data_IF_152084369419
#
_entry.id   IF_152084369419
#
_cell.length_a   1.000
_cell.length_b   1.000
_cell.length_c   1.000
_cell.angle_alpha   90.00
_cell.angle_beta   90.00
_cell.angle_gamma   90.00
#
_symmetry.space_group_name_H-M   'P 1'
#
loop_
_entity.id
_entity.type
_entity.pdbx_description
1 polymer ?
#
# COMPACT_ATOMS: atom_id res chain seq x y z
N UNK A 1 -10.28 -16.92 -20.47
CA UNK A 1 -10.79 -15.99 -19.56
C UNK A 1 -10.70 -17.09 -17.86
N UNK A 2 -10.84 -18.28 -18.44
CA UNK A 2 -10.76 -19.10 -16.94
C UNK A 2 -9.22 -19.65 -16.26
N UNK A 3 -8.08 -19.01 -16.94
CA UNK A 3 -6.90 -19.95 -16.68
C UNK A 3 -5.95 -18.88 -15.71
N UNK A 4 -6.65 -17.28 -15.61
CA UNK A 4 -6.38 -16.32 -14.54
C UNK A 4 -6.78 -16.31 -12.96
N UNK A 5 -7.79 -17.34 -13.06
CA UNK A 5 -8.05 -17.77 -11.54
C UNK A 5 -7.35 -18.33 -10.55
N UNK A 6 -6.66 -19.44 -11.07
CA UNK A 6 -5.71 -20.20 -10.00
C UNK A 6 -4.34 -19.54 -9.86
N UNK A 7 -4.16 -18.08 -10.76
CA UNK A 7 -2.99 -17.34 -10.76
C UNK A 7 -3.16 -16.39 -9.08
N UNK A 8 -4.50 -16.15 -9.26
CA UNK A 8 -4.67 -15.31 -8.44
C UNK A 8 -4.97 -15.39 -6.57
N UNK A 9 -5.36 -16.91 -6.66
CA UNK A 9 -5.42 -17.40 -5.26
C UNK A 9 -4.40 -17.83 -4.63
N UNK A 10 -3.07 -17.34 -5.16
CA UNK A 10 -1.61 -17.88 -4.58
C UNK A 10 -1.20 -16.58 -3.54
N UNK A 11 -1.76 -15.11 -4.65
CA UNK A 11 -1.36 -13.70 -3.93
C UNK A 11 -1.96 -13.77 -2.42
N UNK A 12 -2.84 -14.30 -2.04
CA UNK A 12 -3.73 -14.00 -0.56
C UNK A 12 -4.52 -13.11 -0.72
N UNK A 13 -4.81 -12.12 -1.90
CA UNK A 13 -5.56 -10.67 -1.85
C UNK A 13 -6.62 -11.12 -2.14
N UNK A 14 -8.02 -11.48 -1.67
CA UNK A 14 -9.61 -11.51 -2.06
C UNK A 14 -9.85 -10.38 -3.15
N UNK A 15 -10.51 -10.83 -4.03
CA UNK A 15 -10.73 -10.22 -5.08
C UNK A 15 -11.85 -8.95 -4.47
N UNK A 16 -12.57 -9.30 -3.99
CA UNK A 16 -13.49 -8.45 -3.02
C UNK A 16 -12.65 -7.28 -2.07
N UNK A 17 -11.31 -7.86 -1.69
CA UNK A 17 -10.72 -6.28 -1.10
C UNK A 17 -10.36 -5.62 -2.19
N UNK A 18 -10.19 -6.16 -3.17
CA UNK A 18 -9.23 -5.32 -4.50
C UNK A 18 -10.08 -4.10 -4.95
N UNK A 19 -11.41 -4.95 -5.01
CA UNK A 19 -12.78 -3.73 -5.55
C UNK A 19 -12.96 -3.19 -4.58
N UNK A 20 -13.28 -3.16 -3.06
CA UNK A 20 -13.44 -2.21 -1.65
C UNK A 20 -12.38 -1.46 -1.67
N UNK A 21 -10.77 -1.53 -2.27
CA UNK A 21 -9.89 -0.75 -2.48
C UNK A 21 -10.04 1.10 -3.80
N UNK A 22 -10.37 -0.14 -4.68
CA UNK A 22 -10.88 0.82 -6.08
C UNK A 22 -12.36 1.69 -5.76
N UNK A 23 -13.07 0.84 -5.48
CA UNK A 23 -14.46 1.81 -4.91
C UNK A 23 -14.32 2.88 -3.78
N UNK A 24 -13.08 2.27 -2.90
CA UNK A 24 -13.13 3.64 -2.05
C UNK A 24 -11.89 4.84 -2.17
N UNK A 25 -11.41 4.04 -3.19
CA UNK A 25 -10.52 5.26 -3.91
C UNK A 25 -11.41 6.34 -5.27
N UNK A 26 -12.36 5.34 -5.44
CA UNK A 26 -13.43 6.83 -6.46
C UNK A 26 -14.38 7.36 -5.10
N UNK A 27 -14.78 7.00 -4.24
CA UNK A 27 -15.78 7.35 -2.91
C UNK A 27 -14.68 8.59 -2.68
N UNK A 28 -13.39 8.55 -2.50
CA UNK A 28 -12.73 9.33 -1.77
C UNK A 28 -12.38 10.90 -2.63
N UNK A 29 -12.46 10.75 -4.02
CA UNK A 29 -12.25 11.34 -5.17
C UNK A 29 -13.40 12.11 -5.25
N UNK A 30 -15.42 11.34 -5.66
CA UNK A 30 -16.22 12.22 -5.30
C UNK A 30 -16.17 12.99 -3.71
N UNK A 31 -16.06 12.86 -2.86
CA UNK A 31 -15.57 13.19 -1.62
C UNK A 31 -15.21 15.03 -1.81
N UNK A 32 -13.98 15.00 -2.24
CA UNK A 32 -13.36 16.19 -2.53
C UNK A 32 -14.13 16.68 -3.80
N UNK A 33 -14.47 16.14 -4.81
CA UNK A 33 -15.14 16.80 -5.77
C UNK A 33 -16.06 18.04 -5.30
N UNK A 34 -17.08 16.97 -4.03
CA UNK A 34 -18.17 17.74 -3.91
C UNK A 34 -17.70 19.28 -2.59
N UNK A 35 -16.50 18.57 -2.37
CA UNK A 35 -16.15 19.67 -1.18
C UNK A 35 -15.78 20.70 -1.59
N UNK A 36 -15.27 20.76 -3.01
CA UNK A 36 -15.17 21.84 -4.02
C UNK A 36 -16.13 22.63 -4.64
N UNK A 37 -17.36 21.95 -5.29
CA UNK A 37 -18.25 22.71 -5.79
C UNK A 37 -19.02 23.15 -3.81
N UNK A 38 -18.79 22.97 -3.11
CA UNK A 38 -19.52 24.04 -1.80
C UNK A 38 -20.74 23.62 -1.42
N UNK A 39 -21.88 22.77 -2.25
CA UNK A 39 -23.06 22.89 -1.94
C UNK A 39 -23.13 21.76 -0.84
N UNK A 40 -23.79 22.52 0.53
CA UNK A 40 -23.81 21.76 1.64
C UNK A 40 -24.87 20.48 1.31
N UNK A 41 -26.00 20.74 0.84
CA UNK A 41 -26.69 19.64 0.47
C UNK A 41 -26.74 18.32 -0.47
N UNK A 42 -25.83 18.59 -1.33
CA UNK A 42 -25.57 17.45 -1.99
C UNK A 42 -24.21 16.62 -1.58
N UNK A 43 -23.57 17.55 -0.78
CA UNK A 43 -22.53 17.05 0.38
C UNK A 43 -23.49 15.80 1.59
N UNK A 44 -24.11 16.74 1.95
CA UNK A 44 -25.22 15.56 3.31
C UNK A 44 -25.79 14.47 2.45
N UNK A 45 -26.42 14.39 1.20
CA UNK A 45 -26.88 13.29 0.42
C UNK A 45 -26.07 12.19 0.36
N UNK A 46 -24.89 13.18 -0.08
CA UNK A 46 -24.07 12.12 -0.50
C UNK A 46 -23.38 11.11 0.93
N UNK A 47 -22.91 12.18 1.46
CA UNK A 47 -22.79 11.59 3.19
C UNK A 47 -23.71 10.37 3.77
N UNK A 48 -24.85 10.50 3.68
CA UNK A 48 -26.03 9.70 4.42
C UNK A 48 -25.69 8.49 3.13
N UNK A 49 -25.90 8.19 1.91
CA UNK A 49 -25.51 7.43 0.97
C UNK A 49 -24.23 6.67 1.05
N UNK A 50 -22.95 7.28 1.52
CA UNK A 50 -21.57 6.35 1.77
C UNK A 50 -22.09 5.44 3.47
N UNK A 51 -22.80 6.49 4.10
CA UNK A 51 -23.19 5.31 5.60
C UNK A 51 -23.97 4.49 4.97
N UNK A 52 -25.04 4.67 4.74
CA UNK A 52 -26.04 3.33 4.57
C UNK A 52 -25.27 2.02 3.55
N UNK A 53 -24.63 2.41 2.27
CA UNK A 53 -23.38 1.91 1.68
C UNK A 53 -22.31 1.08 2.10
N UNK A 54 -21.53 1.74 3.34
CA UNK A 54 -20.52 1.20 4.19
C UNK A 54 -21.47 -0.17 5.06
N UNK A 55 -22.63 0.22 5.80
CA UNK A 55 -23.27 -0.54 7.05
C UNK A 55 -23.71 -1.65 5.53
N UNK A 56 -24.28 -1.58 4.59
CA UNK A 56 -24.84 -2.30 3.80
C UNK A 56 -23.72 -3.29 3.58
N UNK A 57 -22.50 -3.41 3.34
CA UNK A 57 -21.20 -3.61 2.91
C UNK A 57 -20.85 -4.53 3.66
N UNK A 58 -20.56 -4.08 5.16
CA UNK A 58 -20.26 -4.81 6.37
C UNK A 58 -20.76 -5.92 6.66
N UNK A 59 -22.46 -5.45 6.68
CA UNK A 59 -23.30 -6.76 7.35
C UNK A 59 -24.18 -7.66 6.08
N UNK A 60 -23.96 -7.28 4.69
CA UNK A 60 -24.29 -8.65 3.73
C UNK A 60 -23.08 -9.07 3.14
N UNK A 61 -22.50 -8.12 2.79
CA UNK A 61 -21.27 -8.18 1.37
C UNK A 61 -20.00 -8.96 1.99
N UNK A 62 -19.34 -8.39 3.38
CA UNK A 62 -18.54 -8.80 4.35
C UNK A 62 -18.45 -10.60 4.90
N UNK A 63 -19.84 -10.94 4.96
CA UNK A 63 -19.72 -12.19 5.82
C UNK A 63 -19.97 -13.09 4.91
N UNK A 64 -20.50 -12.76 3.57
CA UNK A 64 -20.58 -13.50 2.47
C UNK A 64 -19.08 -14.11 1.58
N UNK A 65 -17.81 -13.01 1.81
CA UNK A 65 -16.95 -13.31 0.60
C UNK A 65 -16.52 -13.70 1.72
N UNK A 66 -16.17 -13.80 3.20
CA UNK A 66 -15.23 -14.23 4.25
C UNK A 66 -15.52 -15.27 4.92
N UNK A 67 -16.98 -15.82 5.40
CA UNK A 67 -17.26 -16.98 5.57
C UNK A 67 -16.67 -17.16 7.04
N UNK A 68 -15.93 -16.25 7.58
CA UNK A 68 -15.73 -15.77 9.40
C UNK A 68 -17.21 -15.17 9.69
N UNK A 69 -17.35 -14.99 10.85
CA UNK A 69 -17.71 -14.07 12.09
C UNK A 69 -16.93 -12.74 11.87
N UNK A 70 -18.28 -11.42 12.11
CA UNK A 70 -17.36 -10.05 12.01
C UNK A 70 -16.50 -10.27 12.96
N UNK A 71 -17.11 -10.71 14.26
CA UNK A 71 -16.46 -10.67 15.58
C UNK A 71 -14.38 -11.68 15.72
N UNK A 72 -14.60 -12.25 14.42
CA UNK A 72 -13.06 -12.63 14.43
C UNK A 72 -12.05 -12.34 13.87
N UNK A 73 -12.38 -10.95 13.06
CA UNK A 73 -11.82 -10.06 11.67
C UNK A 73 -11.43 -8.98 12.76
N UNK A 74 -10.44 -8.80 13.56
CA UNK A 74 -9.78 -7.71 14.09
C UNK A 74 -9.52 -6.59 13.41
N UNK A 75 -9.08 -7.16 11.99
CA UNK A 75 -8.91 -6.01 10.50
C UNK A 75 -9.74 -5.48 10.42
N UNK A 76 -11.04 -5.98 10.12
CA UNK A 76 -12.01 -5.41 9.60
C UNK A 76 -13.09 -4.69 10.42
N UNK A 77 -12.79 -4.88 12.03
CA UNK A 77 -12.82 -4.17 12.98
C UNK A 77 -12.45 -2.89 13.44
N UNK A 78 -11.01 -2.61 13.04
CA UNK A 78 -10.47 -1.72 13.06
C UNK A 78 -10.72 -0.50 11.76
N UNK A 79 -11.05 -1.27 10.71
CA UNK A 79 -11.31 -0.05 9.50
C UNK A 79 -12.49 0.38 9.80
N UNK A 80 -14.06 -0.76 10.45
CA UNK A 80 -15.21 -0.03 10.50
C UNK A 80 -15.08 1.42 11.44
N UNK A 81 -13.92 0.92 12.78
CA UNK A 81 -13.96 2.03 13.59
C UNK A 81 -13.44 3.30 13.33
N UNK A 82 -12.31 3.02 12.61
CA UNK A 82 -11.70 4.18 11.49
C UNK A 82 -13.06 5.47 10.29
N UNK A 83 -14.10 4.17 9.94
CA UNK A 83 -14.81 4.61 9.17
C UNK A 83 -15.62 5.47 9.89
N UNK A 84 -16.05 5.30 11.02
CA UNK A 84 -17.15 5.51 11.88
C UNK A 84 -16.60 7.21 12.09
N UNK A 85 -15.09 6.99 12.56
CA UNK A 85 -15.01 8.13 12.98
C UNK A 85 -14.56 9.43 12.10
N UNK A 86 -13.80 8.69 10.84
CA UNK A 86 -13.97 9.60 9.42
C UNK A 86 -15.66 10.24 9.60
N UNK A 87 -16.49 9.45 9.31
CA UNK A 87 -17.97 10.05 9.29
C UNK A 87 -18.21 11.41 10.17
N UNK A 88 -18.15 10.38 11.34
CA UNK A 88 -18.17 11.52 12.97
C UNK A 88 -17.53 13.31 12.15
N UNK A 89 -16.35 13.50 12.13
CA UNK A 89 -15.62 14.21 11.51
C UNK A 89 -15.74 14.86 10.38
N UNK A 90 -16.56 14.63 9.18
CA UNK A 90 -17.03 15.23 8.66
C UNK A 90 -18.74 15.66 8.35
N UNK A 91 -19.62 14.51 9.25
CA UNK A 91 -20.96 15.55 9.77
C UNK A 91 -20.75 16.50 10.90
N UNK A 92 -19.65 16.87 11.35
CA UNK A 92 -19.18 18.06 12.36
C UNK A 92 -18.92 19.10 11.05
N UNK A 93 -18.10 18.54 10.13
CA UNK A 93 -17.70 19.67 8.82
C UNK A 93 -19.05 19.91 8.65
N UNK A 94 -20.00 19.34 7.70
CA UNK A 94 -20.94 19.90 7.29
C UNK A 94 -21.68 20.40 8.75
N UNK A 95 -21.85 20.52 9.79
CA UNK A 95 -22.40 21.32 10.64
C UNK A 95 -22.07 22.62 10.93
N UNK A 96 -20.61 22.97 10.97
CA UNK A 96 -19.84 24.04 10.99
C UNK A 96 -19.89 24.63 9.86
N UNK A 97 -20.31 23.84 8.38
CA UNK A 97 -20.48 25.05 7.42
C UNK A 97 -19.36 24.99 6.48
N UNK A 98 -18.88 25.37 5.31
CA UNK A 98 -18.07 25.35 4.53
C UNK A 98 -17.75 26.58 4.66
N UNK A 99 -16.29 27.12 5.05
CA UNK A 99 -15.72 28.71 4.74
C UNK A 99 -15.75 29.41 3.38
N UNK A 100 -16.42 30.74 3.36
CA UNK A 100 -16.36 31.15 2.34
C UNK A 100 -14.67 31.42 1.25
N UNK A 101 -13.84 31.13 1.91
CA UNK A 101 -12.69 31.24 0.97
C UNK A 101 -11.47 30.45 1.70
N UNK A 102 -11.60 29.25 1.15
CA UNK A 102 -10.18 28.28 1.52
C UNK A 102 -9.05 28.72 1.01
N UNK A 103 -8.09 29.73 1.83
CA UNK A 103 -6.72 30.42 1.93
C UNK A 103 -5.85 29.41 2.50
N UNK A 104 -5.37 28.43 1.56
CA UNK A 104 -4.31 28.30 1.96
C UNK A 104 -3.99 26.73 3.04
N UNK A 105 -2.71 26.13 2.92
CA UNK A 105 -2.37 24.60 3.31
C UNK A 105 -2.76 25.26 4.82
N UNK A 106 -3.34 24.21 5.76
CA UNK A 106 -3.11 24.59 6.87
C UNK A 106 -2.23 24.55 7.37
N UNK A 107 -1.01 23.44 7.21
CA UNK A 107 0.31 23.91 7.57
C UNK A 107 0.74 24.48 7.56
N UNK A 108 0.42 25.73 6.77
CA UNK A 108 1.24 27.00 6.41
C UNK A 108 1.26 27.77 6.91
N UNK A 109 0.42 27.68 8.06
CA UNK A 109 -0.43 29.30 9.19
C UNK A 109 0.55 29.73 10.09
N UNK A 110 1.36 28.66 10.87
CA UNK A 110 2.46 29.25 11.63
C UNK A 110 3.78 28.84 11.34
N UNK A 111 4.68 29.58 11.74
CA UNK A 111 6.20 29.47 10.94
C UNK A 111 6.83 28.77 12.16
N UNK A 112 6.81 27.35 12.31
CA UNK A 112 7.67 26.58 13.21
C UNK A 112 8.33 25.56 12.69
N UNK A 113 9.50 25.02 13.62
CA UNK A 113 10.29 24.27 13.13
C UNK A 113 9.52 22.38 12.97
N UNK A 114 8.39 22.42 13.96
CA UNK A 114 7.68 21.32 13.55
C UNK A 114 6.60 21.29 12.25
N UNK A 115 5.81 22.88 12.29
CA UNK A 115 5.36 22.76 11.16
C UNK A 115 5.82 22.51 10.16
N UNK A 116 7.49 23.01 9.83
CA UNK A 116 8.51 22.64 8.47
C UNK A 116 8.94 21.08 8.58
N UNK A 117 8.91 20.68 9.35
CA UNK A 117 8.75 19.38 9.23
C UNK A 117 7.98 18.41 8.81
N UNK A 118 6.75 18.96 9.53
CA UNK A 118 5.40 18.34 8.84
C UNK A 118 4.64 18.62 7.56
N UNK A 119 5.83 19.82 7.31
CA UNK A 119 4.94 20.43 5.89
C UNK A 119 6.21 19.69 4.78
N UNK A 120 7.15 19.31 5.17
CA UNK A 120 8.04 18.42 4.43
C UNK A 120 7.66 16.90 4.00
N UNK A 121 7.43 16.40 5.12
CA UNK A 121 6.55 15.21 5.31
C UNK A 121 5.53 15.25 4.28
N UNK A 122 4.77 16.23 4.56
CA UNK A 122 3.22 16.40 3.25
C UNK A 122 4.11 16.43 2.11
N UNK A 123 5.12 17.26 1.59
CA UNK A 123 5.46 17.04 0.07
C UNK A 123 6.08 16.04 -0.22
N UNK A 124 6.56 14.55 0.96
CA UNK A 124 7.20 13.36 0.58
C UNK A 124 5.57 12.59 0.86
N UNK A 125 5.09 12.81 0.74
CA UNK A 125 3.16 12.12 0.51
C UNK A 125 3.22 12.54 -1.27
N UNK A 126 4.26 13.46 -1.75
CA UNK A 126 4.11 14.17 -3.19
C UNK A 126 3.03 13.40 -4.34
N UNK A 127 3.06 12.44 -4.31
CA UNK A 127 2.12 11.61 -5.17
C UNK A 127 0.81 11.96 -5.63
N UNK A 128 0.63 11.70 -3.76
CA UNK A 128 -0.93 11.90 -3.88
C UNK A 128 -1.66 13.71 -3.71
N UNK A 129 -0.21 14.71 -3.79
CA UNK A 129 -0.55 16.16 -3.68
C UNK A 129 -0.50 16.26 -4.99
N UNK A 130 0.23 15.61 -5.97
CA UNK A 130 0.14 16.01 -7.51
C UNK A 130 -1.52 15.66 -8.09
N UNK A 131 -2.01 14.06 -7.46
CA UNK A 131 -2.79 14.09 -8.02
C UNK A 131 -4.35 14.92 -7.23
N UNK A 132 -4.50 15.06 -6.47
CA UNK A 132 -5.24 16.11 -5.50
C UNK A 132 -5.04 17.55 -6.21
N UNK A 133 -4.20 18.17 -6.89
CA UNK A 133 -3.74 19.21 -7.31
C UNK A 133 -4.43 19.26 -8.87
N UNK A 134 -4.39 17.69 -9.18
CA UNK A 134 -4.88 17.72 -11.15
C UNK A 134 -6.41 17.77 -10.55
N UNK A 135 -7.38 16.80 -9.59
CA UNK A 135 -8.58 16.66 -9.66
C UNK A 135 -9.17 18.20 -9.21
N UNK A 136 -8.65 18.87 -7.81
CA UNK A 136 -8.85 20.20 -7.50
C UNK A 136 -8.97 21.53 -9.05
N UNK A 137 -7.87 21.20 -9.62
CA UNK A 137 -8.24 22.16 -11.25
C UNK A 137 -8.96 21.25 -11.98
N UNK A 138 -9.64 20.58 -11.94
CA UNK A 138 -10.57 19.70 -13.26
C UNK A 138 -11.67 20.39 -12.64
N UNK A 139 -12.13 20.52 -11.22
CA UNK A 139 -13.32 20.58 -10.92
C UNK A 139 -13.51 22.23 -10.55
N UNK A 140 -12.41 23.02 -10.34
CA UNK A 140 -12.76 24.20 -10.29
C UNK A 140 -12.10 25.19 -11.88
N UNK A 141 -13.70 26.30 -11.77
CA UNK A 141 -13.12 26.79 -12.83
C UNK A 141 -11.74 27.89 -12.83
N UNK A 142 -10.77 27.76 -13.39
CA UNK A 142 -9.51 28.13 -13.08
C UNK A 142 -9.40 28.73 -14.61
N UNK A 143 -8.96 29.92 -14.50
CA UNK A 143 -8.12 30.52 -15.84
C UNK A 143 -7.28 30.38 -16.20
N UNK A 144 -6.19 29.72 -15.26
CA UNK A 144 -4.39 29.31 -15.33
C UNK A 144 -4.76 27.91 -15.92
N UNK A 145 -3.66 27.74 -16.82
CA UNK A 145 -3.51 26.13 -17.32
C UNK A 145 -3.03 25.30 -16.40
N UNK A 146 -3.18 23.61 -16.76
CA UNK A 146 -2.81 23.02 -15.37
C UNK A 146 -1.28 23.38 -14.88
N UNK A 147 -0.32 23.29 -16.58
CA UNK A 147 1.33 23.55 -16.05
C UNK A 147 1.72 24.44 -15.45
N UNK A 148 0.73 25.35 -15.69
CA UNK A 148 0.52 26.79 -14.88
C UNK A 148 0.23 26.93 -13.35
N UNK A 149 -0.95 26.12 -12.88
CA UNK A 149 -1.53 25.59 -11.78
C UNK A 149 -0.12 24.79 -10.85
N UNK A 150 0.20 23.79 -11.53
CA UNK A 150 1.07 23.32 -10.85
C UNK A 150 2.76 23.74 -10.66
N UNK A 151 3.24 24.57 -11.35
CA UNK A 151 4.02 25.65 -11.42
C UNK A 151 3.90 26.65 -10.08
N UNK A 152 2.36 27.09 -10.55
CA UNK A 152 2.03 28.22 -8.64
C UNK A 152 2.22 27.34 -7.41
N UNK A 153 1.97 26.14 -7.15
CA UNK A 153 2.09 25.74 -6.22
C UNK A 153 3.43 25.12 -5.74
N UNK A 154 3.82 24.42 -6.56
CA UNK A 154 6.15 24.28 -6.32
C UNK A 154 6.29 25.54 -5.93
N UNK A 155 6.13 27.05 -6.65
CA UNK A 155 6.84 28.29 -6.29
C UNK A 155 6.13 28.52 -5.11
N UNK A 156 4.98 27.70 -4.02
CA UNK A 156 4.46 28.57 -3.30
C UNK A 156 4.77 27.86 -2.08
N UNK A 157 5.10 26.56 -2.35
CA UNK A 157 5.73 25.77 -1.66
C UNK A 157 7.26 26.11 -1.05
N UNK A 158 8.53 26.45 -2.44
CA UNK A 158 9.54 26.87 -1.68
C UNK A 158 9.30 28.25 -1.29
N UNK A 159 8.69 29.14 -1.30
CA UNK A 159 8.49 30.47 -0.58
C UNK A 159 8.10 29.98 0.92
N UNK A 160 6.97 29.15 1.14
CA UNK A 160 6.99 28.92 2.48
C UNK A 160 8.27 28.32 3.17
N UNK A 161 9.21 27.52 2.48
CA UNK A 161 10.30 26.77 3.11
C UNK A 161 11.62 27.79 3.67
N UNK A 162 11.64 29.10 2.31
CA UNK A 162 12.38 29.97 2.19
C UNK A 162 11.64 30.68 3.63
N UNK A 163 10.18 31.29 4.26
CA UNK A 163 9.91 32.11 4.82
C UNK A 163 10.31 31.56 6.37
N UNK A 164 10.05 30.12 6.33
CA UNK A 164 10.19 29.49 7.84
C UNK A 164 12.06 29.39 7.49
N UNK A 165 13.08 29.32 6.85
CA UNK A 165 14.27 29.07 6.93
C UNK A 165 14.95 30.64 7.79
N UNK A 166 14.34 31.67 6.86
CA UNK A 166 14.03 33.14 8.18
C UNK A 166 13.57 33.54 9.14
N UNK A 167 12.62 32.95 9.44
CA UNK A 167 12.54 33.11 10.68
C UNK A 167 12.81 32.17 11.51
N UNK A 168 13.18 31.31 11.82
CA UNK A 168 14.44 30.33 11.83
C UNK A 168 15.55 31.11 12.33
N UNK A 169 16.54 31.62 10.82
CA UNK A 169 17.35 32.63 11.78
C UNK A 169 17.21 33.79 12.24
N UNK A 170 16.10 34.46 12.13
CA UNK A 170 15.81 35.43 13.35
C UNK A 170 15.31 35.60 14.47
N UNK A 171 14.54 34.15 15.17
CA UNK A 171 13.86 33.82 15.99
C UNK A 171 15.61 33.05 17.14
N UNK A 172 16.38 32.35 16.30
CA UNK A 172 17.70 32.16 16.73
C UNK A 172 18.81 32.54 15.91
N UNK A 173 19.56 34.02 16.46
CA UNK A 173 20.06 34.93 16.27
C UNK A 173 21.85 34.36 15.95
N UNK A 174 22.09 33.47 15.09
CA UNK A 174 23.35 32.68 15.12
C UNK A 174 24.06 34.06 14.65
N UNK A 175 25.63 34.58 15.49
CA UNK A 175 26.77 35.47 15.14
C UNK A 175 26.92 35.11 13.50
N UNK A 176 27.11 36.00 12.73
CA UNK A 176 27.18 36.07 11.25
C UNK A 176 28.56 35.92 11.17
N UNK A 177 29.02 35.05 10.71
CA UNK A 177 30.81 34.29 10.59
C UNK A 177 30.73 33.07 11.54
N UNK A 178 30.70 32.94 12.58
CA UNK A 178 30.62 31.71 13.54
C UNK A 178 30.49 30.31 12.58
N UNK A 179 31.79 29.31 12.72
CA UNK A 179 31.74 27.71 12.21
C UNK A 179 30.71 27.39 13.03
N UNK A 180 29.86 26.68 11.98
CA UNK A 180 28.61 25.35 12.82
C UNK A 180 29.41 24.57 14.22
N UNK A 181 28.94 24.12 14.96
CA UNK A 181 29.22 23.55 15.93
C UNK A 181 28.96 22.58 15.03
N UNK A 182 30.05 21.59 15.84
CA UNK A 182 30.70 20.02 14.97
C UNK A 182 29.54 19.48 15.46
N UNK A 183 28.96 19.25 16.67
CA UNK A 183 27.73 18.77 16.94
C UNK A 183 26.35 19.24 16.22
N UNK A 184 26.14 20.30 16.12
CA UNK A 184 25.16 19.95 15.08
C UNK A 184 24.83 19.74 13.82
N UNK A 185 26.17 19.98 13.26
CA UNK A 185 26.68 19.24 12.21
C UNK A 185 26.25 18.00 11.82
N UNK A 186 26.63 17.08 12.82
CA UNK A 186 26.83 15.68 12.83
C UNK A 186 25.17 15.32 13.04
N UNK A 187 24.67 15.68 14.15
CA UNK A 187 22.94 15.54 14.26
C UNK A 187 22.53 16.01 13.83
N UNK A 188 22.20 16.88 12.22
CA UNK A 188 21.78 17.41 11.13
C UNK A 188 21.35 15.90 10.34
N UNK A 189 22.65 15.73 9.59
CA UNK A 189 23.36 14.66 8.49
C UNK A 189 22.81 13.45 9.12
N UNK A 190 23.11 13.48 10.55
CA UNK A 190 22.84 11.67 10.83
C UNK A 190 21.64 11.77 10.72
N UNK A 191 20.94 12.73 11.28
CA UNK A 191 19.04 12.82 11.28
C UNK A 191 18.68 12.43 9.81
N UNK A 192 19.34 12.98 8.54
CA UNK A 192 19.01 13.02 7.59
C UNK A 192 18.91 11.47 6.76
N UNK A 193 20.55 11.11 7.49
CA UNK A 193 21.13 9.70 6.68
C UNK A 193 19.93 8.73 7.40
N UNK A 194 19.45 8.47 9.11
CA UNK A 194 18.70 7.49 9.60
C UNK A 194 17.02 7.90 8.65
N UNK A 195 16.60 8.78 8.61
CA UNK A 195 15.40 9.15 8.08
C UNK A 195 15.01 8.77 6.71
N UNK A 196 16.13 9.24 5.84
CA UNK A 196 15.89 7.67 4.72
C UNK A 196 16.09 6.35 4.80
N UNK A 197 17.25 6.07 5.43
CA UNK A 197 17.43 4.54 5.96
C UNK A 197 16.10 4.10 5.97
N UNK A 198 15.39 4.46 7.14
CA UNK A 198 13.94 4.17 7.79
C UNK A 198 12.34 4.62 6.54
N UNK A 199 13.04 5.65 5.70
CA UNK A 199 12.16 5.77 4.55
C UNK A 199 11.60 4.79 3.70
N UNK A 200 13.77 3.96 3.29
CA UNK A 200 13.29 2.49 2.20
C UNK A 200 12.95 1.59 3.44
N UNK A 201 13.30 1.60 4.71
CA UNK A 201 13.18 0.26 5.16
C UNK A 201 11.77 -0.19 5.67
N UNK A 202 11.48 0.97 5.81
CA UNK A 202 9.76 1.15 6.23
C UNK A 202 8.66 0.05 5.43
N UNK A 203 8.80 0.74 4.29
CA UNK A 203 8.00 -0.30 3.56
C UNK A 203 8.18 -1.37 3.02
N UNK A 204 9.83 -1.52 3.11
CA UNK A 204 9.98 -3.16 3.51
C UNK A 204 9.58 -4.14 4.31
N UNK A 205 9.94 -2.98 5.34
CA UNK A 205 9.07 -4.15 6.62
C UNK A 205 7.82 -4.21 6.93
N UNK A 206 6.75 -3.06 6.71
CA UNK A 206 5.18 -3.58 6.25
C UNK A 206 5.38 -4.89 5.14
N UNK A 207 6.13 -4.81 4.38
CA UNK A 207 5.76 -5.81 2.73
C UNK A 207 6.23 -7.45 3.45
N UNK A 208 7.25 -7.31 4.69
CA UNK A 208 7.92 -8.34 4.95
C UNK A 208 6.67 -9.04 5.94
N UNK A 209 6.04 -7.86 6.85
CA UNK A 209 5.24 -8.42 7.74
C UNK A 209 3.91 -8.68 7.16
N UNK A 210 3.48 -8.44 6.03
CA UNK A 210 2.13 -9.00 5.61
C UNK A 210 2.55 -10.41 4.92
N UNK A 211 3.43 -10.44 3.93
CA UNK A 211 4.31 -11.52 3.95
C UNK A 211 3.87 -12.89 4.74
N UNK A 212 4.41 -12.83 5.50
CA UNK A 212 4.51 -13.69 6.75
C UNK A 212 3.11 -14.24 7.34
N UNK A 213 2.66 -13.32 7.31
CA UNK A 213 1.39 -13.23 7.49
C UNK A 213 0.54 -14.04 6.83
N UNK A 214 0.63 -13.71 5.86
CA UNK A 214 -0.05 -14.54 4.63
C UNK A 214 1.05 -16.29 4.13
N UNK A 215 1.97 -16.51 4.67
CA UNK A 215 2.89 -17.55 4.27
C UNK A 215 1.84 -19.06 5.23
N UNK A 216 0.82 -19.38 4.78
CA UNK A 216 0.59 -20.82 5.25
C UNK A 216 1.18 -21.72 4.33
N UNK A 217 1.68 -23.13 5.50
CA UNK A 217 2.21 -24.01 4.49
C UNK A 217 1.43 -24.60 4.16
N UNK A 218 1.85 -25.19 2.67
CA UNK A 218 1.09 -25.94 1.85
C UNK A 218 0.19 -27.23 2.83
N UNK A 219 -0.98 -27.19 3.06
CA UNK A 219 -1.56 -28.23 3.80
C UNK A 219 -1.45 -29.94 3.19
N UNK A 220 -0.74 -30.44 4.15
CA UNK A 220 -0.38 -31.87 3.99
C UNK A 220 -1.23 -32.66 4.05
N UNK A 221 -1.56 -32.64 2.17
CA UNK A 221 -2.08 -33.70 1.88
C UNK A 221 -2.31 -35.20 2.53
N UNK A 222 -3.16 -35.41 3.52
CA UNK A 222 -2.79 -36.72 4.15
C UNK A 222 -2.87 -37.87 2.75
N UNK A 223 -1.58 -38.67 2.87
CA UNK A 223 -1.40 -39.96 1.97
C UNK A 223 -2.55 -40.45 1.87
N UNK A 224 -3.26 -40.69 0.45
CA UNK A 224 -4.60 -40.88 -0.06
C UNK A 224 -3.66 -43.26 0.23
N UNK A 225 -2.43 -43.03 0.18
CA UNK A 225 -1.79 -44.66 -0.17
C UNK A 225 -0.52 -44.59 0.40
N UNK A 226 -0.14 -45.51 1.83
CA UNK A 226 0.69 -45.72 2.42
C UNK A 226 1.52 -47.13 2.40
N UNK A 227 2.73 -46.92 1.23
CA UNK A 227 2.91 -48.71 1.26
C UNK A 227 4.51 -48.93 1.45
N UNK A 228 4.70 -49.58 2.11
CA UNK A 228 6.26 -49.88 2.46
C UNK A 228 6.47 -51.02 1.81
N UNK A 229 7.67 -51.12 1.15
CA UNK A 229 8.15 -52.23 0.64
C UNK A 229 9.20 -52.86 1.49
N UNK A 230 9.32 -53.91 1.65
CA UNK A 230 10.13 -54.80 2.66
C UNK A 230 11.06 -55.41 1.51
N UNK A 231 12.20 -56.13 2.06
CA UNK A 231 13.19 -56.36 1.53
C UNK A 231 12.62 -57.95 0.40
N UNK A 232 11.44 -58.71 0.80
CA UNK A 232 10.99 -59.16 0.45
C UNK A 232 10.25 -59.09 -1.25
N UNK A 233 10.01 -57.74 -1.23
CA UNK A 233 8.99 -57.12 -2.28
C UNK A 233 10.31 -56.30 -3.61
N UNK A 234 11.61 -56.29 -2.83
CA UNK A 234 12.40 -56.12 -4.01
C UNK A 234 13.28 -56.57 -4.43
N UNK A 235 12.72 -56.54 -5.87
CA UNK A 235 13.23 -57.63 -7.06
C UNK A 235 14.35 -57.14 -7.34
N UNK A 236 16.23 -57.50 -7.22
CA UNK A 236 17.08 -56.74 -7.59
C UNK A 236 17.54 -57.01 -9.40
N UNK A 237 17.34 -56.23 -9.90
CA UNK A 237 17.80 -55.96 -11.22
C UNK A 237 18.86 -56.89 -11.90
N UNK A 238 19.11 -57.99 -12.70
CA UNK A 238 20.45 -58.36 -13.29
C UNK A 238 20.61 -57.90 -14.35
N UNK A 239 21.66 -58.05 -14.68
CA UNK A 239 22.07 -57.04 -16.09
C UNK A 239 21.68 -57.48 -17.33
N UNK A 240 20.93 -58.41 -17.38
CA UNK A 240 19.73 -58.92 -18.90
C UNK A 240 19.04 -57.36 -18.74
N UNK A 241 18.06 -57.40 -17.22
CA UNK A 241 17.38 -56.69 -17.72
C UNK A 241 17.34 -55.08 -17.38
N UNK A 242 18.69 -54.89 -17.48
CA UNK A 242 19.11 -53.47 -17.72
C UNK A 242 19.46 -53.52 -19.14
N UNK A 243 19.89 -54.36 -19.88
CA UNK A 243 20.07 -54.23 -21.59
C UNK A 243 18.97 -54.42 -22.15
N UNK A 244 17.96 -54.78 -21.79
CA UNK A 244 16.23 -54.50 -22.28
C UNK A 244 15.90 -53.29 -21.53
N UNK A 245 15.90 -52.96 -20.83
CA UNK A 245 15.83 -51.26 -20.77
C UNK A 245 16.54 -50.49 -21.63
N UNK A 246 17.64 -50.61 -21.96
CA UNK A 246 18.11 -49.51 -22.76
C UNK A 246 18.32 -49.63 -24.50
N UNK A 247 17.40 -51.13 -24.38
CA UNK A 247 17.54 -51.69 -25.66
C UNK A 247 15.73 -51.51 -26.68
N UNK A 248 15.03 -51.72 -25.62
CA UNK A 248 13.82 -51.88 -25.70
C UNK A 248 12.90 -51.08 -25.15
N UNK A 249 12.84 -49.96 -24.04
CA UNK A 249 12.18 -49.23 -23.66
C UNK A 249 12.83 -48.10 -23.79
N UNK A 250 13.90 -47.48 -23.97
CA UNK A 250 14.11 -46.39 -23.55
C UNK A 250 15.29 -46.18 -24.46
N UNK A 251 15.49 -47.28 -26.01
CA UNK A 251 15.76 -46.61 -26.96
C UNK A 251 16.24 -45.31 -28.20
N UNK A 252 15.21 -44.89 -28.01
CA UNK A 252 15.23 -43.28 -28.60
C UNK A 252 15.46 -42.07 -27.59
N UNK A 253 15.87 -42.08 -26.66
CA UNK A 253 16.35 -41.25 -25.26
C UNK A 253 16.73 -41.64 -24.75
N UNK A 254 18.61 -40.62 -25.50
CA UNK A 254 19.68 -40.61 -24.79
C UNK A 254 20.10 -40.30 -23.65
N UNK A 255 19.23 -39.10 -23.07
CA UNK A 255 19.63 -38.77 -21.82
C UNK A 255 19.24 -40.09 -20.55
N UNK A 256 18.52 -40.81 -21.14
CA UNK A 256 18.06 -41.71 -19.75
C UNK A 256 18.80 -42.61 -19.84
N UNK A 257 19.11 -43.32 -21.32
CA UNK A 257 20.72 -44.35 -21.93
C UNK A 257 21.15 -44.06 -20.91
N UNK A 258 22.28 -42.58 -20.99
CA UNK A 258 23.09 -42.16 -19.80
C UNK A 258 23.38 -42.58 -18.60
N UNK A 259 22.12 -41.97 -18.23
CA UNK A 259 21.56 -42.35 -16.76
C UNK A 259 21.38 -43.52 -16.07
N UNK A 260 21.24 -44.44 -16.67
CA UNK A 260 21.12 -46.21 -16.77
C UNK A 260 22.66 -46.65 -16.58
N UNK A 261 23.45 -45.76 -17.56
CA UNK A 261 24.50 -46.37 -18.01
C UNK A 261 25.48 -46.28 -16.68
N UNK A 262 24.93 -44.76 -16.29
CA UNK A 262 26.46 -44.23 -15.14
C UNK A 262 25.96 -45.80 -13.63
N UNK A 263 24.69 -45.89 -13.75
CA UNK A 263 24.53 -46.90 -12.48
C UNK A 263 25.27 -47.88 -12.16
N UNK A 264 25.52 -48.74 -13.85
CA UNK A 264 26.28 -49.99 -14.06
C UNK A 264 27.40 -49.93 -14.22
N UNK A 265 28.07 -48.56 -14.25
CA UNK A 265 29.44 -48.17 -13.64
C UNK A 265 30.39 -47.84 -12.49
N UNK A 266 29.94 -48.15 -11.52
CA UNK A 266 30.37 -48.33 -10.11
C UNK A 266 30.42 -49.81 -9.58
#
# INVERSE_FOLDING_TARGET
MIIAIPFYSQFGVSVGFLVTLFLQLILIIIDQTLYLCRNVHDKLYFRLFQIIAVHIWFFFVLPEVIRTKFRDNVAAQFWYIFKCIYFGYSSIQIRLGYSKCIVGNFLMKCFNYVNQGLYQIYLCILFLRGLQTMIDWMFIDATLDLMSCIKLEDIYSNVYLIKCARWAKEKYSTESGVPWSKATKYCIDDSLLILSILLILFPLCILFMFISLFYQPNPLIEPIYEMTATDIDLVEYIDADYNNLCTSIYSSDIEARIGIMNFLNI
#
